data_IF_779650123736
#
_entry.id   IF_779650123736
#
_cell.length_a   1.000
_cell.length_b   1.000
_cell.length_c   1.000
_cell.angle_alpha   90.00
_cell.angle_beta   90.00
_cell.angle_gamma   90.00
#
_symmetry.space_group_name_H-M   'P 1'
#
loop_
_entity.id
_entity.type
_entity.pdbx_description
1 polymer ?
#
# COMPACT_ATOMS: atom_id res chain seq x y z
N UNK A 1 8.99 7.52 40.84
CA UNK A 1 9.26 6.50 39.68
C UNK A 1 9.58 7.56 38.80
N UNK A 2 10.80 7.45 38.54
CA UNK A 2 10.47 8.49 36.69
C UNK A 2 10.87 7.39 35.52
N UNK A 3 9.39 7.05 35.20
CA UNK A 3 9.39 6.51 34.09
C UNK A 3 9.89 7.00 32.88
N UNK A 4 10.90 6.83 32.50
CA UNK A 4 11.83 7.59 31.08
C UNK A 4 11.07 7.32 29.33
N UNK A 5 10.23 8.26 29.95
CA UNK A 5 9.75 8.97 28.14
C UNK A 5 10.11 8.24 27.00
N UNK A 6 9.81 6.95 26.57
CA UNK A 6 10.10 6.33 25.23
C UNK A 6 9.49 7.52 24.18
N UNK A 7 10.22 7.13 22.83
CA UNK A 7 10.01 7.67 21.44
C UNK A 7 8.27 6.82 20.97
N UNK A 8 8.63 5.60 21.75
CA UNK A 8 6.87 4.59 21.60
C UNK A 8 6.17 5.26 22.67
N UNK A 9 5.98 5.86 23.49
CA UNK A 9 5.13 6.09 24.09
C UNK A 9 4.45 7.48 23.94
N UNK A 10 5.43 8.39 22.61
CA UNK A 10 4.91 9.23 21.35
C UNK A 10 3.95 8.62 21.08
N UNK A 11 3.94 7.32 20.79
CA UNK A 11 3.02 6.42 19.34
C UNK A 11 3.94 5.91 18.55
N UNK A 12 4.99 5.93 18.54
CA UNK A 12 5.77 5.39 17.46
C UNK A 12 6.61 4.44 17.78
N UNK A 13 6.71 3.11 17.33
CA UNK A 13 7.21 2.28 17.63
C UNK A 13 8.17 1.58 16.28
N UNK A 14 9.04 2.03 16.62
CA UNK A 14 10.15 1.58 15.75
C UNK A 14 10.44 0.05 15.17
N UNK A 15 10.64 -0.59 16.40
CA UNK A 15 10.97 -2.09 16.17
C UNK A 15 9.22 -2.32 15.42
N UNK A 16 8.27 -2.28 15.88
CA UNK A 16 6.96 -2.74 14.89
C UNK A 16 6.94 -2.43 13.76
N UNK A 17 7.45 -0.87 13.24
CA UNK A 17 7.47 -0.54 11.92
C UNK A 17 8.13 -1.32 11.08
N UNK A 18 9.76 -1.48 11.28
CA UNK A 18 10.87 -2.19 11.27
C UNK A 18 10.22 -3.69 10.60
N UNK A 19 9.75 -4.64 11.65
CA UNK A 19 9.16 -5.72 11.44
C UNK A 19 7.52 -5.43 10.56
N UNK A 20 7.25 -5.01 10.63
CA UNK A 20 5.99 -4.92 9.26
C UNK A 20 6.72 -4.67 7.95
N UNK A 21 7.44 -3.51 7.66
CA UNK A 21 8.37 -3.13 6.65
C UNK A 21 9.14 -4.59 5.65
N UNK A 22 9.80 -5.33 6.58
CA UNK A 22 10.38 -7.00 6.60
C UNK A 22 9.08 -7.70 5.66
N UNK A 23 7.77 -7.79 5.95
CA UNK A 23 6.91 -8.64 5.61
C UNK A 23 6.12 -8.33 4.78
N UNK A 24 6.04 -6.71 4.44
CA UNK A 24 5.61 -5.87 3.03
C UNK A 24 6.55 -6.40 1.52
N UNK A 25 7.86 -6.43 2.13
CA UNK A 25 8.91 -7.03 1.04
C UNK A 25 8.49 -8.07 0.49
N UNK A 26 8.03 -9.06 0.73
CA UNK A 26 7.47 -10.30 1.11
C UNK A 26 6.30 -10.49 -0.21
N UNK A 27 5.59 -9.29 0.25
CA UNK A 27 3.94 -9.26 -0.07
C UNK A 27 4.20 -8.36 -1.34
N UNK A 28 5.09 -7.03 -1.74
CA UNK A 28 5.21 -6.67 -2.40
C UNK A 28 5.97 -7.48 -3.21
N UNK A 29 7.02 -8.11 -3.41
CA UNK A 29 7.74 -9.44 -4.46
C UNK A 29 6.73 -10.28 -4.76
N UNK A 30 5.37 -10.39 -4.05
CA UNK A 30 4.21 -10.93 -4.87
C UNK A 30 3.10 -10.53 -5.81
N UNK A 31 3.96 -9.28 -6.47
CA UNK A 31 2.83 -8.64 -7.53
C UNK A 31 4.26 -8.15 -8.52
N UNK A 32 4.55 -9.44 -9.24
CA UNK A 32 5.94 -9.42 -10.21
C UNK A 32 5.21 -8.21 -11.64
N UNK A 33 6.00 -7.47 -11.95
CA UNK A 33 6.03 -6.83 -13.11
C UNK A 33 6.95 -5.87 -13.72
N UNK A 34 7.19 -6.47 -15.04
CA UNK A 34 8.32 -5.55 -16.07
C UNK A 34 8.22 -4.18 -15.89
N UNK A 35 9.34 -3.27 -15.16
CA UNK A 35 9.63 -2.55 -15.69
C UNK A 35 9.76 -1.72 -13.74
N UNK A 36 9.72 -2.74 -13.08
CA UNK A 36 10.19 -2.59 -11.76
C UNK A 36 11.84 -2.88 -11.30
N UNK A 37 11.97 -1.91 -10.38
CA UNK A 37 13.56 -1.90 -10.20
C UNK A 37 13.25 -1.72 -9.10
N UNK A 38 14.75 -2.66 -8.45
CA UNK A 38 14.84 -2.85 -7.10
C UNK A 38 13.92 -3.72 -5.89
N UNK A 39 13.92 -3.26 -4.46
CA UNK A 39 13.04 -3.93 -3.88
C UNK A 39 12.24 -2.57 -2.57
N UNK A 40 11.22 -3.34 -2.35
CA UNK A 40 10.50 -1.57 -1.48
C UNK A 40 11.70 -1.95 0.04
N UNK A 41 11.33 -1.00 0.65
CA UNK A 41 12.24 -0.29 2.22
C UNK A 41 13.68 0.63 1.40
N UNK A 42 13.64 0.89 0.04
CA UNK A 42 14.49 2.18 0.22
C UNK A 42 14.01 3.36 0.09
N UNK A 43 14.21 4.29 -0.44
CA UNK A 43 13.67 5.94 -0.20
C UNK A 43 12.84 5.87 -1.32
N UNK A 44 12.08 5.37 -2.38
CA UNK A 44 11.18 5.49 -3.00
C UNK A 44 11.05 4.21 -4.31
N UNK A 45 10.11 3.73 -4.51
CA UNK A 45 9.95 2.62 -5.48
C UNK A 45 10.19 3.58 -7.03
N UNK A 46 10.81 2.39 -7.47
CA UNK A 46 11.46 3.31 -9.19
C UNK A 46 10.69 1.76 -10.47
N UNK A 47 10.22 2.51 -10.90
CA UNK A 47 9.14 1.81 -12.74
C UNK A 47 10.15 2.61 -13.75
N UNK A 48 10.76 1.69 -14.50
CA UNK A 48 11.53 1.69 -16.11
C UNK A 48 10.31 1.66 -16.94
N UNK A 49 9.94 2.45 -17.75
CA UNK A 49 8.85 2.65 -18.82
C UNK A 49 9.57 2.49 -20.10
N UNK A 50 9.00 1.12 -20.83
CA UNK A 50 9.56 0.92 -22.04
C UNK A 50 8.67 1.41 -23.16
N UNK A 51 9.19 2.23 -23.20
CA UNK A 51 8.29 3.50 -24.60
C UNK A 51 8.48 3.39 -25.94
N UNK A 52 8.81 1.84 -26.10
CA UNK A 52 9.56 1.45 -27.65
C UNK A 52 8.40 1.44 -29.00
N UNK A 53 6.87 1.01 -28.33
CA UNK A 53 5.57 0.68 -28.84
C UNK A 53 4.85 1.60 -29.31
N UNK A 54 4.55 3.11 -28.19
CA UNK A 54 4.28 3.73 -27.92
C UNK A 54 4.01 5.20 -28.34
N UNK A 55 3.24 5.46 -29.19
CA UNK A 55 3.27 7.29 -29.84
C UNK A 55 2.86 7.48 -28.89
N UNK A 56 3.58 9.14 -28.68
CA UNK A 56 3.12 10.28 -27.56
C UNK A 56 2.73 9.42 -26.00
N UNK A 57 3.31 8.87 -25.41
CA UNK A 57 2.96 8.05 -23.94
C UNK A 57 2.20 9.67 -23.12
N UNK A 58 1.47 8.86 -22.57
CA UNK A 58 0.92 9.62 -21.41
C UNK A 58 0.54 9.03 -20.32
N UNK A 59 1.43 9.22 -19.07
CA UNK A 59 0.82 9.17 -17.85
C UNK A 59 -0.84 9.48 -17.14
N UNK A 60 -1.10 8.24 -16.55
CA UNK A 60 -2.52 8.43 -16.24
C UNK A 60 -2.55 8.28 -14.64
N UNK A 61 -3.00 9.20 -13.28
CA UNK A 61 -2.66 8.76 -11.94
C UNK A 61 -4.26 9.02 -11.82
N UNK A 62 -4.66 8.06 -10.52
CA UNK A 62 -5.60 8.54 -9.65
C UNK A 62 -4.94 7.86 -8.24
N UNK A 63 -5.66 9.08 -7.44
CA UNK A 63 -5.63 8.67 -6.07
C UNK A 63 -7.04 8.74 -5.28
N UNK A 64 -7.30 7.27 -4.48
CA UNK A 64 -8.71 6.94 -4.00
C UNK A 64 -8.51 6.48 -2.82
N UNK A 65 -9.69 6.50 -2.02
CA UNK A 65 -9.63 5.83 -0.47
C UNK A 65 -10.71 4.80 -0.39
N UNK A 66 -10.86 4.02 0.33
CA UNK A 66 -11.89 2.47 0.47
C UNK A 66 -13.48 3.26 0.81
N UNK A 67 -12.96 4.94 2.07
CA UNK A 67 -14.24 5.02 2.34
C UNK A 67 -14.30 4.62 3.46
N UNK A 68 -16.30 5.02 3.80
CA UNK A 68 -17.47 4.28 5.01
C UNK A 68 -17.45 2.53 5.02
N UNK A 69 -17.00 2.04 4.37
CA UNK A 69 -16.54 0.77 4.04
C UNK A 69 -15.52 0.09 4.83
N UNK A 70 -14.85 0.91 5.20
CA UNK A 70 -12.84 0.47 6.53
C UNK A 70 -14.61 0.14 7.77
N UNK A 71 -15.59 0.85 8.01
CA UNK A 71 -16.40 1.10 9.14
C UNK A 71 -16.84 -0.53 9.36
N UNK A 72 -17.46 -1.18 8.14
CA UNK A 72 -17.90 -2.39 8.05
C UNK A 72 -16.92 -3.58 8.44
N UNK A 73 -15.93 -3.21 7.70
CA UNK A 73 -14.48 -4.16 8.31
C UNK A 73 -14.13 -4.30 9.69
N UNK A 74 -14.06 -3.20 10.31
CA UNK A 74 -13.78 -2.92 11.59
C UNK A 74 -14.80 -3.51 11.93
N UNK A 75 -15.92 -3.75 11.94
CA UNK A 75 -16.94 -3.96 12.81
C UNK A 75 -17.28 -5.92 12.51
N UNK A 76 -16.68 -6.06 11.41
CA UNK A 76 -16.34 -7.54 10.94
C UNK A 76 -15.00 -7.98 11.66
N UNK A 77 -14.53 -7.40 11.79
CA UNK A 77 -12.61 -7.80 12.52
C UNK A 77 -12.74 -8.62 10.86
N UNK A 78 -12.58 -8.25 9.78
CA UNK A 78 -12.31 -8.71 8.65
C UNK A 78 -11.58 -7.39 7.72
N UNK A 79 -10.42 -7.67 7.59
CA UNK A 79 -9.48 -6.62 7.11
C UNK A 79 -8.82 -7.30 5.60
N UNK A 80 -8.95 -8.32 5.15
CA UNK A 80 -8.00 -9.19 4.16
C UNK A 80 -8.24 -8.79 3.19
N UNK A 81 -9.96 -8.04 2.88
CA UNK A 81 -10.30 -7.90 1.53
C UNK A 81 -10.07 -6.57 0.82
N UNK A 82 -10.09 -5.20 1.96
CA UNK A 82 -10.24 -3.94 1.73
C UNK A 82 -9.21 -3.44 1.08
N UNK A 83 -8.12 -4.45 0.78
CA UNK A 83 -7.39 -4.20 0.06
C UNK A 83 -6.76 -3.82 -1.14
N UNK A 84 -7.70 -5.23 -1.78
CA UNK A 84 -8.78 -5.06 -3.09
C UNK A 84 -9.71 -4.02 -3.67
N UNK A 85 -10.24 -3.92 -2.76
CA UNK A 85 -11.63 -2.54 -2.72
C UNK A 85 -10.30 -1.30 -3.11
N UNK A 86 -9.41 -0.86 -2.65
CA UNK A 86 -8.66 0.02 -2.29
C UNK A 86 -8.42 0.65 -3.51
N UNK A 87 -7.30 -0.82 -4.40
CA UNK A 87 -6.39 -0.68 -6.10
C UNK A 87 -7.92 -0.88 -6.40
N UNK A 88 -8.76 -1.32 -6.58
CA UNK A 88 -10.12 -1.23 -7.57
C UNK A 88 -10.65 0.07 -7.58
N UNK A 89 -10.88 1.07 -6.61
CA UNK A 89 -11.31 2.31 -7.32
C UNK A 89 -10.19 2.71 -7.80
N UNK A 90 -9.02 3.18 -7.36
CA UNK A 90 -7.93 3.38 -8.34
C UNK A 90 -7.38 3.56 -9.52
N UNK A 91 -8.04 1.96 -10.05
CA UNK A 91 -7.33 1.24 -11.21
C UNK A 91 -8.37 1.61 -12.15
N UNK A 92 -10.41 1.20 -11.36
CA UNK A 92 -10.90 1.70 -12.42
C UNK A 92 -11.18 3.28 -12.76
N UNK A 93 -11.03 3.72 -11.90
CA UNK A 93 -10.79 5.06 -12.70
C UNK A 93 -9.85 6.10 -13.45
N UNK A 94 -9.01 4.96 -14.11
CA UNK A 94 -7.70 5.04 -15.26
C UNK A 94 -8.02 4.47 -16.27
N UNK A 95 -8.84 2.77 -16.59
CA UNK A 95 -9.09 2.49 -17.44
C UNK A 95 -10.02 2.47 -18.42
N UNK A 96 -11.24 3.89 -17.81
CA UNK A 96 -12.08 4.21 -18.71
C UNK A 96 -11.48 5.31 -19.39
N UNK A 97 -10.31 5.61 -19.18
CA UNK A 97 -9.67 6.24 -20.03
C UNK A 97 -8.89 5.48 -21.33
N UNK A 98 -8.98 4.04 -21.13
CA UNK A 98 -7.89 3.45 -21.58
C UNK A 98 -6.47 3.29 -21.27
N UNK A 99 -6.23 3.96 -20.12
CA UNK A 99 -4.71 3.47 -19.61
C UNK A 99 -4.34 1.83 -18.69
N UNK A 100 -3.06 1.50 -19.12
CA UNK A 100 -2.76 0.60 -18.53
C UNK A 100 -2.02 0.58 -17.00
N UNK A 101 -3.09 0.19 -16.10
CA UNK A 101 -2.16 0.21 -14.89
C UNK A 101 -0.39 -0.26 -14.70
N UNK A 102 0.13 0.50 -14.09
CA UNK A 102 1.55 0.30 -14.20
C UNK A 102 2.36 -0.04 -12.81
N UNK A 103 2.06 1.00 -11.78
CA UNK A 103 1.98 0.43 -10.16
C UNK A 103 1.55 1.02 -9.55
N UNK A 104 1.35 0.87 -8.11
CA UNK A 104 0.68 0.93 -7.27
C UNK A 104 1.41 1.45 -5.68
N UNK A 105 1.20 2.88 -5.31
CA UNK A 105 1.23 3.15 -4.09
C UNK A 105 0.39 3.08 -2.99
N UNK A 106 0.30 2.56 -1.82
CA UNK A 106 -0.75 3.09 -0.48
C UNK A 106 -0.12 3.57 0.44
N UNK A 107 -1.07 4.40 0.96
CA UNK A 107 -0.91 4.87 2.32
C UNK A 107 -2.03 4.30 3.47
N UNK A 108 -1.66 4.01 4.67
CA UNK A 108 -1.74 3.09 5.73
C UNK A 108 -1.55 4.19 6.92
N UNK A 109 -2.72 4.61 7.50
CA UNK A 109 -3.01 5.46 8.93
C UNK A 109 -3.83 4.70 10.41
N UNK A 110 -3.25 4.24 10.80
CA UNK A 110 -3.87 3.70 12.22
C UNK A 110 -3.89 4.81 13.64
N UNK A 111 -4.56 4.77 14.13
CA UNK A 111 -4.83 5.23 15.96
C UNK A 111 -3.68 4.32 16.70
N UNK A 112 -3.61 3.23 16.46
CA UNK A 112 -2.53 2.38 17.23
C UNK A 112 -2.04 0.99 16.06
N UNK A 113 -0.39 1.15 15.74
CA UNK A 113 -0.32 0.46 14.87
C UNK A 113 -0.81 -0.78 15.23
N UNK A 114 -1.14 -2.25 14.18
CA UNK A 114 -1.65 -3.38 14.86
C UNK A 114 -0.88 -3.89 13.59
N UNK A 115 0.57 -4.88 13.66
CA UNK A 115 0.61 -5.17 12.43
C UNK A 115 0.31 -6.69 11.57
N UNK A 116 -0.87 -7.14 12.50
CA UNK A 116 -1.70 -8.43 12.19
C UNK A 116 -2.33 -7.36 11.07
N UNK A 117 -3.28 -6.55 11.49
CA UNK A 117 -4.18 -5.80 10.64
C UNK A 117 -3.58 -5.19 9.24
N UNK A 118 -2.40 -4.77 9.92
CA UNK A 118 -1.90 -3.86 8.34
C UNK A 118 -1.42 -5.10 7.66
N UNK A 119 -0.52 -6.49 7.67
CA UNK A 119 -0.79 -7.11 7.26
C UNK A 119 -1.92 -7.36 6.31
N UNK A 120 -2.51 -8.21 6.73
CA UNK A 120 -4.17 -8.60 6.12
C UNK A 120 -4.51 -7.70 5.35
N UNK A 121 -4.35 -6.24 5.75
CA UNK A 121 -4.60 -5.29 4.32
C UNK A 121 -3.77 -5.27 3.10
N UNK A 122 -2.38 -4.90 3.64
CA UNK A 122 -1.56 -5.34 2.52
C UNK A 122 -1.67 -6.34 1.75
N UNK A 123 -1.78 -7.93 2.59
CA UNK A 123 -2.27 -8.99 1.49
C UNK A 123 -3.29 -8.54 0.57
N UNK A 124 -4.12 -7.96 0.87
CA UNK A 124 -5.18 -7.63 0.22
C UNK A 124 -4.91 -6.47 -1.18
N UNK A 125 -4.03 -5.33 -0.78
CA UNK A 125 -3.80 -4.51 -1.96
C UNK A 125 -2.95 -5.28 -2.94
N UNK A 126 -1.58 -5.90 -2.35
CA UNK A 126 -1.35 -6.86 -3.48
C UNK A 126 -1.93 -7.79 -4.37
N UNK A 127 -3.26 -8.80 -3.47
CA UNK A 127 -3.54 -9.36 -4.34
C UNK A 127 -4.60 -8.49 -5.67
N UNK A 128 -5.04 -7.22 -5.17
CA UNK A 128 -5.78 -6.37 -5.89
C UNK A 128 -4.75 -6.36 -7.51
N UNK A 129 -3.22 -5.53 -6.65
CA UNK A 129 -2.76 -5.27 -7.78
C UNK A 129 -2.09 -6.31 -8.82
N UNK A 130 -1.83 -7.28 -8.42
CA UNK A 130 -2.12 -9.01 -9.37
C UNK A 130 -3.02 -8.77 -10.08
N UNK A 131 -4.36 -8.49 -9.41
CA UNK A 131 -5.42 -9.11 -10.32
C UNK A 131 -5.52 -8.04 -11.50
N UNK A 132 -4.93 -6.03 -11.48
CA UNK A 132 -5.34 -5.48 -11.73
C UNK A 132 -3.80 -5.22 -13.00
N UNK A 133 -3.11 -6.14 -12.44
CA UNK A 133 -1.84 -6.40 -13.33
C UNK A 133 -0.95 -5.29 -13.61
N UNK A 134 -0.64 -4.36 -11.95
CA UNK A 134 0.43 -3.63 -11.57
C UNK A 134 1.14 -4.21 -10.73
N UNK A 135 2.01 -3.22 -10.41
CA UNK A 135 2.92 -3.62 -9.04
C UNK A 135 3.02 -2.65 -8.09
N UNK A 136 2.92 -3.54 -6.94
CA UNK A 136 2.91 -2.57 -5.44
C UNK A 136 4.51 -2.00 -5.30
N UNK A 137 4.67 -1.23 -5.56
CA UNK A 137 6.09 -0.53 -5.60
C UNK A 137 6.28 0.33 -3.84
N UNK A 138 6.00 0.58 -3.00
CA UNK A 138 6.22 1.57 -1.96
C UNK A 138 4.88 1.83 -1.30
N UNK A 139 5.07 2.31 -0.58
CA UNK A 139 3.48 2.50 0.42
C UNK A 139 4.40 3.41 1.78
N UNK A 140 3.51 4.07 2.70
CA UNK A 140 3.72 4.61 4.00
C UNK A 140 2.46 3.87 5.07
N UNK A 141 3.24 3.77 6.34
CA UNK A 141 2.40 3.87 7.37
C UNK A 141 2.71 4.55 8.46
N UNK A 142 1.65 5.33 9.13
CA UNK A 142 1.38 6.24 9.73
C UNK A 142 0.47 5.53 11.01
N UNK A 143 0.96 5.80 12.30
CA UNK A 143 0.68 5.47 13.88
C UNK A 143 0.59 7.01 13.80
N UNK A 144 -1.05 6.89 14.15
CA UNK A 144 -1.22 8.56 14.83
C UNK A 144 -2.45 8.37 15.80
N UNK A 145 -2.04 8.45 17.42
CA UNK A 145 -2.54 8.67 18.31
C UNK A 145 -3.61 9.45 18.80
N UNK A 146 -4.99 9.48 18.81
CA UNK A 146 -6.13 10.57 18.89
C UNK A 146 -6.77 11.04 17.44
N UNK A 147 -6.34 10.39 17.04
CA UNK A 147 -6.74 10.90 15.20
C UNK A 147 -7.98 9.86 15.28
#
# INVERSE_FOLDING_TARGET
MNDSLTYADSGVDIDKATRLVDRIKDIAKSTPRTGVMGEIGGFGGLFSLNLANISNPVLVSSTDGVGTKLKIAFQMDKHDTIGIDLVAMCVNDIIVQGAKPLFFLDYLAMGKLDNSVAEKIIRGIAEGCTEAGCALIGGETAEMPGM
#
